data_IF_989216600303
#
_entry.id   IF_989216600303
#
_cell.length_a   1.000
_cell.length_b   1.000
_cell.length_c   1.000
_cell.angle_alpha   90.00
_cell.angle_beta   90.00
_cell.angle_gamma   90.00
#
_symmetry.space_group_name_H-M   'P 1'
#
loop_
_entity.id
_entity.type
_entity.pdbx_description
1 polymer ?
#
# COMPACT_ATOMS: atom_id res chain seq x y z
N UNK A 1 6.16 -0.51 8.58
CA UNK A 1 5.49 0.19 7.71
C UNK A 1 4.56 1.30 8.65
N UNK A 2 4.65 2.32 7.85
CA UNK A 2 3.66 3.72 8.00
C UNK A 2 2.58 3.96 7.66
N UNK A 3 1.37 4.22 7.61
CA UNK A 3 0.19 5.04 6.63
C UNK A 3 0.26 6.15 6.52
N UNK A 4 0.76 6.79 5.45
CA UNK A 4 0.53 8.43 5.08
C UNK A 4 -0.74 8.59 5.00
N UNK A 5 -1.82 7.65 4.57
CA UNK A 5 -2.92 8.93 3.89
C UNK A 5 -3.64 7.48 2.97
N UNK A 6 -5.12 7.46 3.44
CA UNK A 6 -6.10 6.58 3.01
C UNK A 6 -7.35 7.56 2.08
N UNK A 7 -7.22 7.25 0.82
CA UNK A 7 -8.47 7.66 0.08
C UNK A 7 -9.74 6.53 -0.79
N UNK A 8 -10.61 6.74 -0.41
CA UNK A 8 -11.75 6.12 -0.96
C UNK A 8 -12.26 6.47 -2.29
N UNK A 9 -11.99 5.70 -3.61
CA UNK A 9 -12.85 5.36 -4.78
C UNK A 9 -14.14 4.71 -4.25
N UNK A 10 -15.34 4.90 -4.44
CA UNK A 10 -16.74 4.27 -4.51
C UNK A 10 -16.55 3.37 -6.11
N UNK A 11 -17.37 2.22 -6.28
CA UNK A 11 -17.86 1.06 -7.18
C UNK A 11 -19.27 0.88 -7.13
N UNK A 12 -19.65 0.57 -6.16
CA UNK A 12 -21.19 0.35 -5.80
C UNK A 12 -21.25 0.47 -4.44
N UNK A 13 -22.82 -0.03 -3.87
CA UNK A 13 -23.14 -0.06 -2.85
C UNK A 13 -22.17 -0.38 -1.70
N UNK A 14 -21.94 -1.86 -2.03
CA UNK A 14 -21.10 -2.46 -1.13
C UNK A 14 -19.52 -2.78 -1.50
N UNK A 15 -19.05 -2.06 -2.41
CA UNK A 15 -18.25 -2.46 -3.13
C UNK A 15 -16.95 -0.61 -3.07
N UNK A 16 -15.82 -1.06 -3.08
CA UNK A 16 -14.74 0.90 -3.01
C UNK A 16 -13.32 0.22 -3.02
N UNK A 17 -12.63 0.97 -4.03
CA UNK A 17 -11.14 1.33 -4.02
C UNK A 17 -10.61 2.04 -3.00
N UNK A 18 -10.02 1.39 -1.72
CA UNK A 18 -9.24 2.39 -0.84
C UNK A 18 -7.79 2.16 -1.39
N UNK A 19 -7.23 3.39 -1.69
CA UNK A 19 -6.23 4.06 -2.23
C UNK A 19 -5.32 4.35 -0.85
N UNK A 20 -4.48 4.04 -0.21
CA UNK A 20 -3.38 3.83 0.74
C UNK A 20 -2.12 4.01 0.35
N UNK A 21 -1.60 5.08 0.95
CA UNK A 21 -0.21 5.77 1.08
C UNK A 21 0.71 5.09 1.43
N UNK A 22 1.36 4.10 1.77
CA UNK A 22 2.66 3.81 2.87
C UNK A 22 4.09 4.29 2.45
N UNK A 23 4.54 4.52 3.79
CA UNK A 23 6.08 4.52 4.09
C UNK A 23 6.60 2.93 4.35
N UNK A 24 7.52 2.49 3.70
CA UNK A 24 8.24 1.52 4.52
C UNK A 24 9.66 1.64 4.42
N UNK A 25 9.85 1.34 5.76
CA UNK A 25 11.83 2.10 6.35
C UNK A 25 12.51 0.74 6.29
N UNK A 26 13.64 0.58 5.47
CA UNK A 26 14.57 -0.91 5.58
C UNK A 26 15.72 0.03 6.31
N UNK A 27 16.40 -0.87 7.14
CA UNK A 27 17.28 -1.14 7.95
C UNK A 27 18.87 -0.83 6.37
N UNK A 28 19.50 -0.56 6.91
CA UNK A 28 20.67 -1.14 5.79
C UNK A 28 22.27 -1.09 6.76
N UNK A 29 22.65 -2.07 6.40
CA UNK A 29 24.11 -2.10 7.04
C UNK A 29 25.17 -1.17 6.93
N UNK A 30 25.67 -0.36 7.77
CA UNK A 30 26.78 0.60 7.74
C UNK A 30 26.35 1.87 6.66
N UNK A 31 24.90 2.39 6.93
CA UNK A 31 24.28 2.97 5.74
C UNK A 31 22.94 3.55 6.59
N UNK A 32 22.84 4.83 6.67
CA UNK A 32 21.53 5.42 7.38
C UNK A 32 20.51 4.33 6.69
N UNK A 33 19.00 4.29 7.41
CA UNK A 33 17.93 3.39 7.18
C UNK A 33 17.07 4.41 5.84
N UNK A 34 16.61 3.95 4.78
CA UNK A 34 15.80 4.55 4.11
C UNK A 34 14.07 4.10 3.99
N UNK A 35 13.40 5.52 3.66
CA UNK A 35 12.27 5.08 3.61
C UNK A 35 11.53 5.25 2.21
N UNK A 36 10.89 4.54 1.81
CA UNK A 36 10.37 4.08 0.16
C UNK A 36 8.72 4.56 0.83
N UNK A 37 8.49 5.04 -0.16
CA UNK A 37 6.85 5.70 -0.37
C UNK A 37 6.15 5.01 -1.32
N UNK A 38 5.23 4.03 -1.57
CA UNK A 38 4.26 3.87 -2.34
C UNK A 38 3.12 3.40 -1.89
N UNK A 39 2.02 3.01 -3.21
CA UNK A 39 0.43 3.38 -2.80
C UNK A 39 0.20 1.57 -2.94
N UNK A 40 -0.51 1.18 -2.18
CA UNK A 40 -1.54 -0.19 -2.33
C UNK A 40 -2.87 0.26 -2.77
N UNK A 41 -3.40 0.01 -3.72
CA UNK A 41 -4.96 -0.28 -3.95
C UNK A 41 -5.45 -1.17 -3.74
N UNK A 42 -6.31 -1.11 -2.24
CA UNK A 42 -7.28 -2.45 -1.78
C UNK A 42 -8.60 -2.39 -2.20
N UNK A 43 -9.26 -3.78 -2.94
CA UNK A 43 -10.73 -4.16 -3.40
C UNK A 43 -11.25 -4.09 -1.96
N UNK A 44 -12.40 -3.56 -1.97
CA UNK A 44 -12.82 -3.56 0.07
C UNK A 44 -14.11 -4.18 -0.91
N UNK A 45 -15.07 -4.87 0.24
CA UNK A 45 -16.33 -5.41 -0.11
C UNK A 45 -16.83 -5.25 1.26
N UNK A 46 -17.72 -4.42 1.23
CA UNK A 46 -18.55 -4.39 2.87
C UNK A 46 -19.86 -5.13 3.02
N UNK A 47 -20.23 -6.63 3.39
CA UNK A 47 -20.99 -7.38 3.94
C UNK A 47 -21.71 -7.17 5.24
N UNK A 48 -23.07 -6.88 5.37
CA UNK A 48 -23.32 -6.98 7.19
C UNK A 48 -22.63 -6.05 7.58
N UNK A 49 -22.29 -4.79 7.14
CA UNK A 49 -21.38 -3.81 7.76
C UNK A 49 -20.22 -3.90 7.89
N UNK A 50 -19.35 -4.98 7.86
CA UNK A 50 -18.48 -5.71 7.79
C UNK A 50 -17.66 -5.99 6.79
N UNK A 51 -16.33 -4.33 6.47
CA UNK A 51 -15.59 -4.34 5.55
C UNK A 51 -14.52 -5.77 5.08
N UNK A 52 -14.13 -6.20 4.09
CA UNK A 52 -13.13 -7.10 3.76
C UNK A 52 -12.69 -7.26 2.75
N UNK A 53 -11.17 -6.95 2.94
CA UNK A 53 -10.34 -6.98 1.25
C UNK A 53 -10.33 -8.10 0.63
N UNK A 54 -10.75 -8.26 -0.41
CA UNK A 54 -10.73 -9.66 -1.34
C UNK A 54 -9.75 -9.18 -2.51
N UNK A 55 -8.87 -8.43 -2.62
CA UNK A 55 -7.95 -8.01 -3.91
C UNK A 55 -7.12 -6.94 -3.53
N UNK A 56 -6.26 -6.94 -3.83
CA UNK A 56 -5.04 -5.24 -3.84
C UNK A 56 -4.31 -5.28 -5.27
N UNK A 57 -3.82 -4.09 -6.03
CA UNK A 57 -3.06 -3.84 -6.70
C UNK A 57 -2.06 -2.87 -6.17
N UNK A 58 -0.48 -3.11 -6.49
CA UNK A 58 0.85 -2.67 -5.78
C UNK A 58 1.36 -2.35 -7.46
N UNK A 59 2.17 -0.92 -7.03
CA UNK A 59 3.14 -0.82 -8.09
C UNK A 59 4.45 -1.87 -7.87
N UNK A 60 4.95 -2.54 -8.98
CA UNK A 60 6.29 -3.13 -9.14
C UNK A 60 7.26 -2.60 -8.05
N UNK A 61 6.69 -3.26 -6.53
CA UNK A 61 7.96 -2.86 -5.69
C UNK A 61 9.24 -3.37 -5.50
N UNK A 62 9.52 -4.67 -6.26
CA UNK A 62 10.80 -4.80 -6.43
C UNK A 62 11.88 -3.78 -7.31
N UNK A 63 10.91 -3.43 -8.37
CA UNK A 63 11.85 -2.67 -8.89
C UNK A 63 12.01 -1.27 -8.54
N UNK A 64 11.29 -0.73 -7.33
CA UNK A 64 11.31 0.29 -6.87
C UNK A 64 12.46 0.25 -5.78
N UNK A 65 12.54 -1.36 -5.17
CA UNK A 65 13.61 -1.88 -3.89
C UNK A 65 14.83 -1.79 -4.91
N UNK A 66 15.47 -1.82 -6.14
CA UNK A 66 16.42 -2.33 -6.74
C UNK A 66 16.48 -0.79 -7.28
N UNK A 67 15.70 0.36 -7.64
CA UNK A 67 16.16 1.40 -7.38
C UNK A 67 16.86 2.17 -6.24
N UNK A 68 16.59 1.90 -5.20
CA UNK A 68 17.18 1.98 -3.93
C UNK A 68 17.93 1.69 -3.32
N UNK A 69 18.49 0.44 -4.23
CA UNK A 69 19.48 -0.26 -4.18
C UNK A 69 19.40 -1.21 -2.92
N UNK A 70 18.01 -1.64 -2.34
CA UNK A 70 18.12 -2.62 -0.90
C UNK A 70 18.28 -4.01 -1.54
N UNK A 71 17.58 -4.25 -2.90
CA UNK A 71 17.69 -5.52 -3.41
C UNK A 71 18.75 -5.76 -4.44
#
# INVERSE_FOLDING_TARGET
MRMRNVRFSPIDDLHCVAHVSWTATYARKDQPDVAIDFDVHYLVQVLDGEPKVFGWVSGDEQALLKQHGII
#
